data_IF_492734750265
#
_entry.id   IF_492734750265
#
_cell.length_a   1.000
_cell.length_b   1.000
_cell.length_c   1.000
_cell.angle_alpha   90.00
_cell.angle_beta   90.00
_cell.angle_gamma   90.00
#
_symmetry.space_group_name_H-M   'P 1'
#
loop_
_entity.id
_entity.type
_entity.pdbx_description
1 polymer ?
#
# COMPACT_ATOMS: atom_id res chain seq x y z
N UNK A 1 -60.14 -28.12 0.87
CA UNK A 1 -61.47 -27.61 -0.28
C UNK A 1 -61.53 -28.93 -1.04
N UNK A 2 -62.61 -29.28 -1.51
CA UNK A 2 -62.50 -30.61 -2.40
C UNK A 2 -63.08 -30.05 -3.78
N UNK A 3 -62.97 -30.99 -4.75
CA UNK A 3 -63.36 -30.37 -5.89
C UNK A 3 -64.62 -29.98 -5.91
N UNK A 4 -65.62 -31.00 -5.27
CA UNK A 4 -67.15 -30.52 -5.54
C UNK A 4 -67.28 -28.81 -4.83
N UNK A 5 -67.10 -28.54 -4.02
CA UNK A 5 -67.04 -27.70 -3.40
C UNK A 5 -66.28 -26.32 -4.59
N UNK A 6 -65.22 -26.81 -5.06
CA UNK A 6 -64.97 -25.66 -6.32
C UNK A 6 -66.13 -25.16 -7.55
N UNK A 7 -66.64 -26.77 -7.68
CA UNK A 7 -67.47 -26.81 -8.80
C UNK A 7 -69.10 -25.87 -8.27
N UNK A 8 -69.12 -26.41 -6.61
CA UNK A 8 -70.49 -25.28 -6.28
C UNK A 8 -70.05 -24.09 -6.20
N UNK A 9 -68.73 -23.53 -5.99
CA UNK A 9 -68.35 -22.11 -5.67
C UNK A 9 -68.90 -21.40 -7.73
N UNK A 10 -68.05 -22.07 -8.05
CA UNK A 10 -68.15 -21.49 -9.78
C UNK A 10 -69.83 -21.61 -10.31
N UNK A 11 -70.66 -22.83 -9.85
CA UNK A 11 -71.96 -22.13 -10.24
C UNK A 11 -72.66 -21.38 -9.45
N UNK A 12 -72.09 -21.41 -8.06
CA UNK A 12 -73.04 -19.68 -7.72
C UNK A 12 -72.64 -18.25 -8.43
N UNK A 13 -71.02 -18.38 -8.39
CA UNK A 13 -70.55 -17.37 -9.67
C UNK A 13 -71.16 -16.97 -10.54
N UNK A 14 -71.45 -18.11 -11.46
CA UNK A 14 -71.71 -18.01 -12.80
C UNK A 14 -73.51 -18.03 -12.43
N UNK A 15 -74.05 -18.19 -11.23
CA UNK A 15 -75.64 -17.55 -11.28
C UNK A 15 -75.67 -16.13 -11.12
N UNK A 16 -74.73 -15.28 -10.44
CA UNK A 16 -74.31 -14.11 -9.55
C UNK A 16 -74.45 -12.97 -10.84
N UNK A 17 -73.67 -13.83 -12.30
CA UNK A 17 -73.59 -13.39 -13.52
C UNK A 17 -74.51 -13.82 -14.56
N UNK A 18 -75.59 -14.23 -14.52
CA UNK A 18 -76.57 -14.26 -15.17
C UNK A 18 -77.50 -13.23 -15.51
N UNK A 19 -77.26 -11.90 -14.39
CA UNK A 19 -78.03 -10.67 -15.14
C UNK A 19 -77.17 -9.75 -15.89
N UNK A 20 -75.61 -9.92 -16.20
CA UNK A 20 -74.34 -9.50 -17.11
C UNK A 20 -74.39 -9.80 -18.63
N UNK A 21 -74.64 -10.95 -18.28
CA UNK A 21 -73.78 -11.59 -19.44
C UNK A 21 -74.72 -12.71 -20.24
N UNK A 22 -74.53 -12.60 -21.26
CA UNK A 22 -76.34 -13.66 -22.01
C UNK A 22 -75.26 -15.36 -22.12
N UNK A 23 -76.30 -16.36 -22.20
CA UNK A 23 -76.06 -17.30 -21.87
C UNK A 23 -74.52 -18.11 -22.80
N UNK A 24 -74.66 -17.83 -24.08
CA UNK A 24 -73.46 -18.50 -24.46
C UNK A 24 -71.62 -18.05 -24.07
N UNK A 25 -71.65 -16.58 -23.54
CA UNK A 25 -70.54 -16.23 -22.98
C UNK A 25 -70.34 -16.74 -21.18
N UNK A 26 -71.95 -17.04 -20.85
CA UNK A 26 -71.66 -17.90 -19.56
C UNK A 26 -71.49 -19.25 -19.86
N UNK A 27 -71.60 -19.69 -21.21
CA UNK A 27 -71.19 -21.12 -21.48
C UNK A 27 -69.58 -21.39 -21.56
N UNK A 28 -69.22 -20.33 -22.40
CA UNK A 28 -67.69 -20.05 -22.82
C UNK A 28 -67.00 -19.86 -21.49
N UNK A 29 -67.39 -19.19 -20.34
CA UNK A 29 -66.66 -18.93 -19.15
C UNK A 29 -66.80 -20.14 -18.36
N UNK A 30 -67.57 -20.56 -18.38
CA UNK A 30 -67.88 -22.44 -17.94
C UNK A 30 -66.50 -22.92 -18.35
N UNK A 31 -66.66 -23.36 -19.51
CA UNK A 31 -65.80 -24.32 -19.95
C UNK A 31 -64.42 -23.69 -20.18
N UNK A 32 -64.40 -22.21 -20.12
CA UNK A 32 -62.78 -21.86 -19.51
C UNK A 32 -62.43 -21.75 -18.43
N UNK A 33 -63.32 -21.63 -17.37
CA UNK A 33 -62.65 -22.50 -15.66
C UNK A 33 -62.62 -24.04 -15.70
N UNK A 34 -63.32 -24.72 -16.69
CA UNK A 34 -63.41 -26.05 -16.57
C UNK A 34 -62.33 -26.53 -17.03
N UNK A 35 -61.55 -26.17 -18.45
CA UNK A 35 -60.21 -26.61 -18.79
C UNK A 35 -59.16 -25.98 -17.91
N UNK A 36 -59.29 -24.67 -17.21
CA UNK A 36 -57.87 -23.97 -16.33
C UNK A 36 -57.74 -24.40 -15.71
N UNK A 37 -58.77 -24.44 -14.46
CA UNK A 37 -58.85 -24.75 -13.55
C UNK A 37 -59.38 -26.26 -12.65
N UNK A 38 -60.64 -26.38 -12.86
CA UNK A 38 -60.92 -27.70 -13.05
C UNK A 38 -61.04 -29.23 -13.20
N UNK A 39 -60.32 -29.08 -14.30
CA UNK A 39 -59.38 -30.19 -14.92
C UNK A 39 -57.94 -30.32 -14.20
N UNK A 40 -57.22 -28.97 -13.27
CA UNK A 40 -56.12 -29.50 -13.51
C UNK A 40 -56.07 -29.30 -11.45
N UNK A 41 -57.27 -29.50 -10.95
CA UNK A 41 -57.86 -29.17 -9.64
C UNK A 41 -56.88 -29.79 -8.67
N UNK A 42 -56.46 -31.01 -8.89
CA UNK A 42 -55.72 -31.61 -7.89
C UNK A 42 -53.74 -31.32 -8.02
N UNK A 43 -53.66 -30.43 -9.33
CA UNK A 43 -52.25 -30.44 -9.19
C UNK A 43 -52.41 -28.68 -8.70
N UNK A 44 -53.34 -28.05 -8.32
CA UNK A 44 -53.07 -26.60 -8.03
C UNK A 44 -53.12 -27.24 -6.34
N UNK A 45 -53.72 -27.88 -5.97
CA UNK A 45 -54.38 -28.41 -4.68
C UNK A 45 -52.80 -29.41 -3.92
N UNK A 46 -52.10 -29.74 -5.01
CA UNK A 46 -50.96 -30.10 -4.54
C UNK A 46 -49.89 -29.31 -4.71
N UNK A 47 -49.73 -28.05 -5.06
CA UNK A 47 -48.70 -27.19 -5.76
C UNK A 47 -49.04 -26.14 -4.57
N UNK A 48 -50.31 -25.49 -4.11
CA UNK A 48 -50.78 -24.42 -3.35
C UNK A 48 -51.12 -25.31 -2.01
N UNK A 49 -51.48 -26.36 -1.61
CA UNK A 49 -52.00 -26.40 -0.50
C UNK A 49 -51.08 -27.59 0.47
N UNK A 50 -49.73 -27.91 0.25
CA UNK A 50 -48.81 -28.53 0.75
C UNK A 50 -47.75 -27.02 0.93
N UNK A 51 -47.38 -27.51 2.37
CA UNK A 51 -45.95 -26.88 3.18
C UNK A 51 -44.76 -27.60 2.09
N UNK A 52 -44.25 -26.99 1.66
CA UNK A 52 -43.08 -27.05 0.72
C UNK A 52 -41.81 -27.21 1.64
N UNK A 53 -40.86 -28.37 1.76
CA UNK A 53 -40.48 -28.25 2.72
C UNK A 53 -38.65 -27.52 1.91
N UNK A 54 -39.06 -26.87 1.68
CA UNK A 54 -37.81 -25.69 0.89
C UNK A 54 -36.39 -26.00 1.72
N UNK A 55 -35.42 -26.70 1.36
CA UNK A 55 -34.36 -26.97 1.56
C UNK A 55 -33.26 -25.77 0.92
N UNK A 56 -33.61 -24.41 2.02
CA UNK A 56 -32.71 -23.49 1.32
C UNK A 56 -31.46 -23.61 1.96
N UNK A 57 -30.30 -23.54 1.59
CA UNK A 57 -29.13 -22.94 1.53
C UNK A 57 -28.75 -21.80 2.26
N UNK A 58 -28.88 -21.72 3.06
CA UNK A 58 -28.60 -20.04 3.32
C UNK A 58 -27.30 -20.04 4.08
N UNK A 59 -26.15 -19.68 3.06
CA UNK A 59 -24.77 -19.18 3.35
C UNK A 59 -24.56 -17.64 3.27
N UNK A 60 -24.45 -17.41 4.86
CA UNK A 60 -23.61 -16.00 5.28
C UNK A 60 -22.50 -15.81 4.58
N UNK A 61 -22.26 -15.11 3.81
CA UNK A 61 -21.27 -14.32 3.17
C UNK A 61 -21.28 -12.88 3.91
N UNK A 62 -19.87 -12.55 4.43
CA UNK A 62 -19.47 -12.13 4.94
C UNK A 62 -18.28 -11.01 4.36
N UNK A 63 -19.54 -9.62 3.85
CA UNK A 63 -19.51 -8.82 2.80
C UNK A 63 -18.38 -7.85 3.55
N UNK A 64 -16.70 -7.56 3.58
CA UNK A 64 -15.93 -7.10 3.61
C UNK A 64 -16.16 -5.36 3.10
N UNK A 65 -16.55 -4.26 3.59
CA UNK A 65 -16.31 -3.06 2.79
C UNK A 65 -14.75 -2.72 3.14
N UNK A 66 -14.57 -1.88 2.11
CA UNK A 66 -13.45 -0.97 1.93
C UNK A 66 -13.61 -0.44 2.96
N UNK A 67 -12.48 -0.03 3.71
CA UNK A 67 -12.23 1.47 4.86
C UNK A 67 -12.96 2.08 4.17
N UNK A 68 -13.78 3.45 5.16
CA UNK A 68 -13.84 4.54 4.76
C UNK A 68 -12.45 5.34 4.52
N UNK A 69 -12.85 6.29 2.83
CA UNK A 69 -11.53 6.92 2.67
C UNK A 69 -11.25 8.44 3.54
N UNK A 70 -10.19 8.67 4.31
CA UNK A 70 -9.88 9.83 4.70
C UNK A 70 -10.59 11.03 4.42
N UNK A 71 -10.77 12.03 5.31
CA UNK A 71 -11.54 13.13 4.50
C UNK A 71 -10.57 14.33 3.92
N UNK A 72 -10.95 14.48 2.64
CA UNK A 72 -10.31 14.78 2.01
C UNK A 72 -8.94 16.50 2.62
N UNK A 73 -9.44 16.99 3.70
CA UNK A 73 -8.62 17.90 4.39
C UNK A 73 -7.14 17.24 4.83
N UNK A 74 -7.42 15.92 4.67
CA UNK A 74 -5.59 15.37 5.04
C UNK A 74 -5.33 14.93 3.99
N UNK A 75 -5.67 15.05 2.97
CA UNK A 75 -5.12 15.11 1.62
C UNK A 75 -3.88 15.77 1.51
N UNK A 76 -3.18 15.28 0.39
CA UNK A 76 -1.79 15.68 0.22
C UNK A 76 -1.87 16.69 -1.00
N UNK A 77 -1.48 17.95 -1.15
CA UNK A 77 -1.86 18.91 -2.65
C UNK A 77 -0.35 17.83 -3.68
N UNK A 78 -0.60 17.58 -4.71
CA UNK A 78 0.09 16.65 -5.58
C UNK A 78 1.34 17.03 -5.81
N UNK A 79 1.80 18.14 -6.07
CA UNK A 79 3.35 18.77 -5.93
C UNK A 79 4.13 18.86 -4.72
N UNK A 80 3.48 18.71 -3.19
CA UNK A 80 3.64 18.36 -2.22
C UNK A 80 4.90 16.98 -2.51
N UNK A 81 3.55 16.34 -2.61
CA UNK A 81 3.39 14.56 -2.57
C UNK A 81 4.94 14.17 -3.35
N UNK A 82 4.63 14.91 -4.52
CA UNK A 82 5.96 14.14 -5.49
C UNK A 82 7.18 14.51 -5.13
N UNK A 83 7.27 16.12 -4.51
CA UNK A 83 8.15 16.57 -4.03
C UNK A 83 8.84 15.67 -3.18
N UNK A 84 7.94 15.09 -1.88
CA UNK A 84 8.51 14.28 -0.64
C UNK A 84 9.11 12.34 -1.41
N UNK A 85 8.32 12.23 -2.30
CA UNK A 85 8.89 11.35 -3.19
C UNK A 85 9.93 11.32 -3.82
N UNK A 86 10.56 12.46 -4.53
CA UNK A 86 11.82 12.72 -4.89
C UNK A 86 12.95 13.04 -3.75
N UNK A 87 12.36 13.47 -2.56
CA UNK A 87 13.38 13.64 -1.13
C UNK A 87 13.91 12.05 -0.56
N UNK A 88 12.92 11.28 -0.90
CA UNK A 88 12.84 9.97 -0.14
C UNK A 88 13.78 9.15 -0.85
N UNK A 89 13.32 9.29 -2.48
CA UNK A 89 14.50 8.18 -3.47
C UNK A 89 15.59 8.73 -3.02
N UNK A 90 15.96 10.10 -3.17
CA UNK A 90 17.19 10.29 -2.98
C UNK A 90 17.62 10.11 -1.69
N UNK A 91 17.17 10.18 -0.48
CA UNK A 91 17.59 9.63 1.01
C UNK A 91 17.84 7.84 1.03
N UNK A 92 17.09 7.01 -0.09
CA UNK A 92 17.03 5.87 -0.05
C UNK A 92 18.62 5.31 -0.67
N UNK A 93 18.38 6.31 -1.70
CA UNK A 93 19.73 5.82 -2.14
C UNK A 93 21.04 6.76 -1.99
N UNK A 94 21.04 7.68 -1.15
CA UNK A 94 22.62 8.11 0.17
C UNK A 94 22.59 7.05 0.95
N UNK A 95 21.71 6.28 1.64
CA UNK A 95 21.60 5.53 2.51
C UNK A 95 22.13 4.00 2.05
N UNK A 96 21.81 3.44 1.12
CA UNK A 96 22.14 2.77 -0.19
C UNK A 96 23.63 2.16 -0.49
N UNK A 97 23.61 3.37 -0.78
CA UNK A 97 25.37 3.97 -1.11
C UNK A 97 26.54 3.86 0.44
N UNK A 98 26.18 4.21 1.16
CA UNK A 98 26.17 4.05 2.67
C UNK A 98 27.13 2.74 2.72
N UNK A 99 25.54 1.72 2.93
CA UNK A 99 25.70 0.47 3.13
C UNK A 99 26.42 -0.16 1.97
N UNK A 100 26.63 0.07 1.00
CA UNK A 100 27.28 -1.26 0.15
C UNK A 100 29.14 -0.68 0.39
N UNK A 101 29.63 0.75 0.92
CA UNK A 101 30.66 1.09 1.09
C UNK A 101 30.61 0.21 2.41
N UNK A 102 29.95 -0.15 3.69
CA UNK A 102 30.50 -0.93 5.06
C UNK A 102 30.44 -1.98 4.39
N UNK A 103 29.78 -3.08 3.11
CA UNK A 103 29.73 -3.83 2.53
C UNK A 103 31.04 -4.31 2.23
N UNK A 104 31.87 -3.46 1.03
CA UNK A 104 32.95 -3.69 0.56
C UNK A 104 33.90 -3.69 1.17
N UNK A 105 33.88 -2.64 2.31
CA UNK A 105 34.88 -2.60 3.03
C UNK A 105 35.47 -3.89 3.84
N UNK A 106 34.13 -4.27 4.26
CA UNK A 106 34.27 -5.45 5.05
C UNK A 106 34.56 -6.93 3.90
N UNK A 107 33.95 -7.20 2.62
CA UNK A 107 34.68 -7.85 2.05
C UNK A 107 35.88 -8.20 1.54
N UNK A 108 36.51 -6.70 1.71
CA UNK A 108 38.06 -6.42 1.28
C UNK A 108 38.80 -6.52 2.48
N UNK A 109 38.27 -6.51 3.69
CA UNK A 109 39.13 -6.87 4.79
C UNK A 109 39.27 -8.62 4.58
N UNK A 110 37.84 -9.43 4.60
CA UNK A 110 37.97 -10.74 4.69
C UNK A 110 38.88 -11.21 3.43
N UNK A 111 39.52 -10.51 1.94
CA UNK A 111 39.58 -11.27 0.96
C UNK A 111 41.45 -11.03 1.91
N UNK A 112 41.71 -10.23 2.07
CA UNK A 112 42.94 -9.25 2.30
C UNK A 112 43.37 -10.50 3.48
N UNK A 113 42.62 -11.18 4.67
CA UNK A 113 43.01 -12.03 5.50
C UNK A 113 43.25 -13.20 5.16
N UNK A 114 42.65 -13.66 4.24
CA UNK A 114 42.50 -15.05 3.00
C UNK A 114 43.51 -15.07 2.47
N UNK A 115 44.18 -13.62 1.28
CA UNK A 115 45.42 -14.00 0.41
C UNK A 115 46.57 -13.89 1.36
N UNK A 116 46.52 -13.30 2.38
CA UNK A 116 47.60 -13.38 3.48
C UNK A 116 47.76 -14.79 4.40
N UNK A 117 46.86 -15.17 4.34
CA UNK A 117 46.46 -16.34 4.98
C UNK A 117 47.14 -17.43 4.44
N UNK A 118 47.07 -17.35 3.10
CA UNK A 118 47.16 -18.34 2.45
C UNK A 118 48.97 -17.82 1.96
N UNK A 119 49.45 -17.13 1.37
CA UNK A 119 50.81 -16.66 1.36
C UNK A 119 51.84 -17.35 2.62
N UNK A 120 51.09 -16.80 4.19
CA UNK A 120 51.58 -17.73 5.27
C UNK A 120 51.70 -19.53 5.13
N UNK A 121 50.85 -19.84 4.63
CA UNK A 121 50.29 -21.35 4.55
C UNK A 121 51.20 -21.77 3.23
N UNK A 122 51.57 -21.02 2.56
CA UNK A 122 52.25 -21.92 1.47
C UNK A 122 53.46 -22.29 1.52
N UNK A 123 53.97 -21.76 2.74
CA UNK A 123 55.60 -22.15 3.22
C UNK A 123 55.78 -23.78 3.41
N UNK A 124 56.43 -24.52 2.94
CA UNK A 124 56.70 -25.47 3.38
C UNK A 124 57.10 -25.96 4.43
N UNK A 125 56.02 -27.19 5.11
CA UNK A 125 55.65 -27.13 6.56
C UNK A 125 57.64 -27.66 7.22
N UNK A 126 58.19 -26.44 7.90
CA UNK A 126 59.74 -26.50 8.53
C UNK A 126 58.74 -25.71 9.46
N UNK A 127 57.86 -26.35 10.63
CA UNK A 127 58.01 -25.75 11.80
C UNK A 127 59.12 -25.62 12.97
N UNK A 128 60.02 -26.49 12.17
CA UNK A 128 61.61 -26.37 13.23
C UNK A 128 62.75 -25.78 12.63
N UNK A 129 62.66 -25.27 11.06
CA UNK A 129 63.65 -24.28 10.16
C UNK A 129 64.03 -23.13 10.52
N UNK A 130 64.62 -22.65 10.46
CA UNK A 130 64.91 -21.56 10.49
C UNK A 130 64.71 -20.78 8.66
N UNK A 131 63.76 -19.82 8.50
CA UNK A 131 63.70 -19.20 7.33
C UNK A 131 65.41 -18.54 6.81
N UNK A 132 65.18 -18.68 5.24
CA UNK A 132 66.48 -18.54 5.07
C UNK A 132 66.22 -16.52 4.92
N UNK A 133 66.93 -15.79 4.97
CA UNK A 133 66.61 -14.10 4.55
C UNK A 133 66.15 -14.22 3.46
N UNK A 134 66.17 -14.62 2.58
CA UNK A 134 65.74 -14.55 1.02
C UNK A 134 64.29 -14.65 0.97
N UNK A 135 63.83 -15.80 1.93
CA UNK A 135 62.55 -16.43 1.91
C UNK A 135 61.55 -15.50 2.65
N UNK A 136 62.23 -15.02 3.63
CA UNK A 136 61.63 -14.02 4.39
C UNK A 136 61.30 -12.44 3.09
N UNK A 137 62.57 -12.34 3.10
CA UNK A 137 62.36 -10.82 2.50
C UNK A 137 61.10 -11.35 1.59
N UNK A 138 61.19 -12.18 0.43
CA UNK A 138 60.10 -12.12 -0.38
C UNK A 138 58.66 -12.39 0.02
N UNK A 139 58.49 -13.06 1.56
CA UNK A 139 57.06 -12.93 2.08
C UNK A 139 56.15 -11.88 2.73
N UNK A 140 57.73 -11.16 3.15
CA UNK A 140 57.64 -9.16 3.15
C UNK A 140 56.69 -8.50 2.59
N UNK A 141 57.13 -8.53 1.14
CA UNK A 141 57.43 -8.08 0.23
C UNK A 141 56.12 -8.40 -0.69
N UNK A 142 55.56 -9.68 -0.45
CA UNK A 142 54.22 -9.88 -0.88
C UNK A 142 53.09 -9.81 -0.16
N UNK A 143 53.36 -9.97 1.37
CA UNK A 143 52.53 -9.21 2.17
C UNK A 143 52.10 -7.98 1.81
N UNK A 144 53.58 -6.84 1.87
CA UNK A 144 53.62 -5.53 1.23
C UNK A 144 52.39 -5.87 0.64
N UNK A 145 52.67 -6.07 -0.31
CA UNK A 145 52.09 -6.01 -2.09
C UNK A 145 50.54 -6.10 -2.09
N UNK A 146 49.68 -7.37 -1.16
CA UNK A 146 48.43 -7.36 -0.56
C UNK A 146 48.37 -6.57 -0.19
N UNK A 147 48.96 -5.73 0.81
CA UNK A 147 48.22 -4.41 1.58
C UNK A 147 48.00 -3.52 0.63
N UNK A 148 49.01 -3.39 0.49
CA UNK A 148 49.02 -2.24 -1.08
C UNK A 148 47.85 -2.14 -2.15
N UNK A 149 47.78 -3.16 -2.61
CA UNK A 149 46.73 -3.34 -3.69
C UNK A 149 45.06 -3.07 -3.05
N UNK A 150 45.14 -3.80 -1.42
CA UNK A 150 44.00 -3.84 -1.12
C UNK A 150 43.76 -2.40 -0.85
N UNK A 151 44.92 -1.37 0.15
CA UNK A 151 44.33 -0.20 0.36
C UNK A 151 43.88 0.59 -1.04
N UNK A 152 44.81 0.23 -1.97
CA UNK A 152 44.69 1.34 -3.29
C UNK A 152 43.04 0.81 -3.94
N UNK A 153 42.27 -0.53 -3.86
CA UNK A 153 41.03 -0.57 -4.08
C UNK A 153 40.09 0.36 -3.40
N UNK A 154 40.17 0.07 -2.16
CA UNK A 154 39.28 0.53 -0.79
C UNK A 154 39.48 2.17 -0.98
N UNK A 155 40.59 2.81 -1.31
CA UNK A 155 40.50 4.26 -1.42
C UNK A 155 40.43 5.27 -3.22
N UNK A 156 40.04 4.16 -4.04
CA UNK A 156 39.86 4.62 -5.06
C UNK A 156 37.88 3.95 -5.18
N UNK A 157 37.34 3.16 -4.20
CA UNK A 157 35.62 3.16 -4.15
C UNK A 157 35.56 4.40 -2.99
N UNK A 158 36.23 4.01 -1.91
CA UNK A 158 35.89 5.44 -1.02
C UNK A 158 35.63 6.77 -1.59
N UNK A 159 36.28 6.91 -2.87
CA UNK A 159 36.69 8.26 -3.60
C UNK A 159 35.23 8.39 -4.16
N UNK A 160 35.37 7.46 -5.00
CA UNK A 160 33.93 7.36 -6.45
C UNK A 160 32.94 7.58 -5.20
N UNK A 161 32.37 6.37 -4.06
CA UNK A 161 30.82 6.73 -3.31
C UNK A 161 30.83 7.77 -2.69
N UNK A 162 32.40 8.62 -1.86
CA UNK A 162 31.92 10.26 -1.77
C UNK A 162 31.45 11.20 -2.53
N UNK A 163 32.39 11.20 -3.61
CA UNK A 163 31.82 11.77 -4.94
C UNK A 163 30.20 11.52 -5.25
N UNK A 164 29.83 10.62 -5.27
CA UNK A 164 28.03 9.92 -5.46
C UNK A 164 27.09 10.71 -4.41
N UNK A 165 27.97 10.52 -3.25
CA UNK A 165 27.11 11.01 -1.79
C UNK A 165 27.00 12.31 -1.86
N UNK A 166 27.79 13.22 -2.34
CA UNK A 166 28.35 14.23 -2.72
C UNK A 166 27.22 15.08 -3.63
N UNK A 167 27.38 14.20 -4.74
CA UNK A 167 26.01 14.76 -5.51
C UNK A 167 24.96 14.59 -5.28
N UNK A 168 24.52 13.53 -4.78
CA UNK A 168 23.04 12.90 -4.15
C UNK A 168 22.40 13.71 -2.92
N UNK A 169 23.65 14.49 -2.43
CA UNK A 169 23.46 15.48 -1.61
C UNK A 169 23.11 16.76 -2.33
N UNK A 170 23.79 17.34 -3.11
CA UNK A 170 23.64 18.88 -3.98
C UNK A 170 22.36 18.51 -4.76
N UNK A 171 21.74 17.28 -5.26
CA UNK A 171 20.69 17.06 -5.71
C UNK A 171 19.33 17.61 -5.25
N UNK A 172 19.37 16.99 -3.23
CA UNK A 172 19.03 17.02 -2.87
C UNK A 172 18.78 18.37 -2.21
N UNK A 173 20.04 18.99 -2.04
CA UNK A 173 19.88 20.67 -1.64
C UNK A 173 19.19 21.65 -3.22
N UNK A 174 19.41 21.19 -3.98
CA UNK A 174 18.75 21.95 -5.14
C UNK A 174 17.14 21.93 -5.11
N UNK A 175 16.87 20.51 -5.24
CA UNK A 175 15.23 19.99 -4.29
C UNK A 175 14.73 20.98 -3.59
N UNK A 176 15.50 21.00 -2.17
CA UNK A 176 15.06 21.83 -1.32
C UNK A 176 14.78 23.27 -1.39
N UNK A 177 15.69 23.79 -2.38
CA UNK A 177 15.23 25.33 -2.72
C UNK A 177 13.93 25.43 -4.07
N UNK A 178 13.59 24.33 -4.27
CA UNK A 178 12.32 24.41 -5.01
C UNK A 178 11.08 23.90 -4.40
N UNK A 179 11.39 23.76 -3.23
CA UNK A 179 10.32 23.28 -2.16
C UNK A 179 8.59 24.06 -3.10
N UNK A 180 7.88 23.39 -3.14
CA UNK A 180 6.32 24.08 -3.29
C UNK A 180 6.13 24.63 -2.03
N UNK A 181 5.88 25.91 -2.27
CA UNK A 181 5.47 26.38 -1.22
C UNK A 181 3.83 25.82 -0.67
N UNK A 182 4.03 25.46 1.01
CA UNK A 182 2.59 24.82 0.91
C UNK A 182 1.54 25.98 1.13
N UNK A 183 0.35 25.59 0.78
CA UNK A 183 -1.16 26.42 0.68
C UNK A 183 -1.04 27.27 2.24
N UNK A 184 -1.24 28.99 1.46
CA UNK A 184 -1.80 29.42 3.22
C UNK A 184 -3.20 28.91 2.85
N UNK A 185 -3.31 28.55 4.34
CA UNK A 185 -4.90 28.60 4.80
C UNK A 185 -5.47 29.74 4.42
N UNK A 186 -6.47 29.66 3.90
CA UNK A 186 -7.35 31.22 4.19
C UNK A 186 -8.13 30.64 5.32
N UNK A 187 -7.90 32.12 6.33
CA UNK A 187 -8.31 32.44 8.03
C UNK A 187 -9.78 32.42 6.95
N UNK A 188 -10.62 31.60 6.99
CA UNK A 188 -12.13 31.56 7.30
C UNK A 188 -12.72 32.72 8.28
N UNK A 189 -13.03 34.18 8.35
CA UNK A 189 -13.71 34.89 9.07
C UNK A 189 -14.52 34.41 9.58
N UNK A 190 -14.20 35.33 10.88
CA UNK A 190 -15.32 35.77 12.02
C UNK A 190 -17.04 35.20 12.32
N UNK A 191 -17.33 34.94 13.57
CA UNK A 191 -17.71 35.49 14.61
C UNK A 191 -17.13 35.45 16.05
N UNK A 192 -17.32 36.21 16.55
CA UNK A 192 -17.75 37.80 17.01
C UNK A 192 -17.37 38.10 18.39
N UNK A 193 -17.41 39.39 18.55
CA UNK A 193 -16.99 40.08 19.76
C UNK A 193 -15.87 40.36 20.77
N UNK A 194 -15.26 41.36 20.04
CA UNK A 194 -15.15 42.38 21.66
C UNK A 194 -14.51 41.72 22.88
N UNK A 195 -12.83 42.51 22.72
CA UNK A 195 -12.63 43.96 22.87
C UNK A 195 -11.28 43.88 23.49
N UNK A 196 -10.88 45.24 23.62
CA UNK A 196 -9.48 46.22 23.96
C UNK A 196 -8.07 45.39 23.79
N UNK A 197 -7.18 46.43 22.92
CA UNK A 197 -6.19 47.31 22.56
C UNK A 197 -5.52 46.76 23.36
N UNK A 198 -4.02 46.42 22.95
CA UNK A 198 -2.61 47.50 22.77
C UNK A 198 -1.94 46.76 21.67
N UNK A 199 -2.25 47.91 20.68
CA UNK A 199 -1.04 48.16 19.22
C UNK A 199 0.31 48.94 20.09
N UNK A 200 0.92 47.86 19.38
CA UNK A 200 2.26 48.69 19.21
C UNK A 200 3.45 48.71 20.37
N UNK A 201 4.59 47.90 20.48
CA UNK A 201 5.93 48.56 20.66
C UNK A 201 6.76 47.64 19.85
N UNK A 202 7.24 49.00 18.64
CA UNK A 202 8.13 48.91 17.50
C UNK A 202 10.16 48.37 17.97
N UNK A 203 10.68 47.55 17.62
CA UNK A 203 11.79 47.46 17.39
C UNK A 203 12.76 48.66 17.63
N UNK A 204 13.88 48.79 18.43
CA UNK A 204 15.17 49.61 18.54
C UNK A 204 16.33 48.88 18.73
N UNK A 205 17.29 48.30 17.89
CA UNK A 205 18.86 47.75 17.51
C UNK A 205 19.00 49.37 17.63
N UNK A 206 20.33 49.26 18.89
CA UNK A 206 20.93 50.24 19.33
C UNK A 206 23.06 49.64 19.83
N UNK A 207 23.55 49.98 19.02
CA UNK A 207 25.47 49.65 18.98
C UNK A 207 25.91 50.09 20.51
N UNK A 208 26.58 49.76 20.84
CA UNK A 208 27.58 50.52 21.64
C UNK A 208 28.88 49.23 21.47
N UNK A 209 30.06 48.89 20.61
CA UNK A 209 30.77 49.98 20.67
C UNK A 209 31.99 50.03 22.20
N UNK A 210 32.86 48.98 22.19
CA UNK A 210 34.40 49.60 22.90
C UNK A 210 33.90 50.38 24.37
N UNK A 211 34.88 49.87 25.50
CA UNK A 211 36.32 50.01 25.70
C UNK A 211 36.57 50.31 27.58
N UNK A 212 37.50 49.53 27.65
CA UNK A 212 38.59 49.73 28.38
C UNK A 212 39.44 47.90 28.60
#
# INVERSE_FOLDING_TARGET
CSITEAVTILGNKLRDYQGQFNTTHLLALCDYFHNTFIRHYKLYQYVLGQDRDVNLTVADLEVCTPPQPLPLAEGKDWEVWKHEQQLEELRTAEVQKRTNMLLLKGALRLEQQHLLQETFSELPGQRHQALKREELEKLINEAIHIQIECLKELLQYEIQITFDILDLKLQKKTLNLNAPIPPLVPIAGQSGQDEALLLSKTNKRKKAKAKK
#
